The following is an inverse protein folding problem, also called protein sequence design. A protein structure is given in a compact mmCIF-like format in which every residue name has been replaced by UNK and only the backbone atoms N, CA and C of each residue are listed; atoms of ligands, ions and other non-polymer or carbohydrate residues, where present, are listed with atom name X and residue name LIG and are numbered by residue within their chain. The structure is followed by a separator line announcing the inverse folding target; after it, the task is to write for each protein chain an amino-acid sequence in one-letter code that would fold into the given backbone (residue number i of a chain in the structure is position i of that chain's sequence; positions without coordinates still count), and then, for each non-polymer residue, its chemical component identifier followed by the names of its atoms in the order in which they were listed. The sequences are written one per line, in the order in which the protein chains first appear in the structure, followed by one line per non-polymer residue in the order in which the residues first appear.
data_IF_215997912041
#
_entry.id   IF_215997912041
#
_cell.length_a   1.000
_cell.length_b   1.000
_cell.length_c   1.000
_cell.angle_alpha   90.00
_cell.angle_beta   90.00
_cell.angle_gamma   90.00
#
_symmetry.space_group_name_H-M   'P 1'
#
loop_
_entity.id
_entity.type
_entity.pdbx_description
1 polymer ?
#
# COMPACT_ATOMS: atom_id res chain seq x y z
N UNK A 1 -14.93 46.12 14.81
CA UNK A 1 -14.47 45.68 13.03
C UNK A 1 -14.51 44.49 12.60
N UNK A 2 -15.05 43.61 11.85
CA UNK A 2 -15.32 42.48 11.89
C UNK A 2 -14.07 41.41 11.77
N UNK A 3 -14.56 40.23 12.22
CA UNK A 3 -13.50 38.75 11.56
C UNK A 3 -12.81 38.69 10.86
N UNK A 4 -11.79 37.87 11.02
CA UNK A 4 -10.73 36.73 10.36
C UNK A 4 -11.46 35.54 10.81
N UNK A 5 -12.94 34.84 10.92
CA UNK A 5 -13.10 33.67 11.19
C UNK A 5 -13.64 33.15 9.66
N UNK A 6 -12.45 32.76 9.03
CA UNK A 6 -12.64 31.76 7.62
C UNK A 6 -11.44 30.90 7.53
N UNK A 7 -11.16 30.15 8.32
CA UNK A 7 -10.56 28.75 7.80
C UNK A 7 -11.34 28.08 7.46
N UNK A 8 -11.90 27.96 6.16
CA UNK A 8 -12.88 26.77 5.94
C UNK A 8 -12.35 25.59 5.84
N UNK A 9 -13.19 25.45 7.12
CA UNK A 9 -12.95 23.88 7.54
C UNK A 9 -14.19 23.16 6.70
N UNK A 10 -13.45 22.86 5.62
CA UNK A 10 -14.08 21.34 4.80
C UNK A 10 -14.32 20.17 5.96
N UNK A 11 -15.31 19.63 6.20
CA UNK A 11 -15.83 18.97 7.15
C UNK A 11 -14.70 18.00 6.53
N UNK A 12 -14.27 17.25 7.62
CA UNK A 12 -13.33 16.37 7.67
C UNK A 12 -14.56 15.02 6.83
N UNK A 13 -14.63 15.06 5.44
CA UNK A 13 -14.90 13.76 5.30
C UNK A 13 -14.65 12.67 5.37
N UNK A 14 -14.48 11.57 5.37
CA UNK A 14 -14.10 10.32 5.93
C UNK A 14 -12.64 9.93 5.17
N UNK A 15 -11.66 10.07 6.01
CA UNK A 15 -10.55 9.70 4.78
C UNK A 15 -10.02 9.10 4.43
N UNK A 16 -10.93 8.26 3.91
CA UNK A 16 -10.93 6.88 3.39
C UNK A 16 -10.30 6.88 2.42
N UNK A 17 -8.73 6.10 2.61
CA UNK A 17 -8.22 6.36 1.10
C UNK A 17 -9.04 5.49 -0.14
N UNK A 18 -8.75 6.35 -1.64
CA UNK A 18 -9.80 5.97 -2.49
C UNK A 18 -9.43 5.14 -3.60
N UNK A 19 -8.00 5.17 -3.14
CA UNK A 19 -6.89 3.88 -4.20
C UNK A 19 -5.51 3.56 -3.50
N UNK A 20 -4.89 2.38 -3.70
CA UNK A 20 -3.84 1.77 -2.71
C UNK A 20 -2.90 1.39 -4.26
N UNK A 21 -1.57 2.14 -3.90
CA UNK A 21 -0.27 1.12 -4.87
C UNK A 21 0.15 0.16 -4.07
N UNK A 22 -0.11 -1.11 -4.78
CA UNK A 22 0.44 -2.37 -4.15
C UNK A 22 1.81 -2.72 -5.18
N UNK A 23 2.91 -3.10 -4.85
CA UNK A 23 4.26 -3.58 -5.65
C UNK A 23 3.68 -5.00 -5.65
N UNK A 24 3.94 -5.35 -6.72
CA UNK A 24 4.18 -7.79 -6.58
C UNK A 24 5.61 -7.70 -6.97
N UNK A 25 6.17 -8.09 -6.31
CA UNK A 25 7.96 -8.32 -6.82
C UNK A 25 7.85 -9.39 -7.56
N UNK A 26 7.00 -10.08 -7.81
CA UNK A 26 7.23 -11.84 -8.17
C UNK A 26 7.13 -11.79 -9.80
N UNK A 27 7.86 -12.85 -10.42
CA UNK A 27 7.81 -13.05 -12.05
C UNK A 27 8.33 -14.34 -11.62
N UNK A 28 8.19 -14.90 -13.04
CA UNK A 28 8.63 -16.40 -13.24
C UNK A 28 9.97 -15.98 -14.05
N UNK A 29 10.55 -14.69 -14.66
CA UNK A 29 11.92 -14.74 -14.87
C UNK A 29 11.71 -13.07 -14.67
N UNK A 30 12.96 -12.79 -15.38
CA UNK A 30 13.72 -11.70 -15.16
C UNK A 30 13.73 -10.96 -16.77
N UNK A 31 12.96 -10.05 -17.01
CA UNK A 31 13.17 -9.51 -18.35
C UNK A 31 14.46 -8.30 -18.69
N UNK A 32 14.65 -8.72 -19.94
CA UNK A 32 15.96 -8.13 -20.22
C UNK A 32 15.77 -6.47 -19.83
N UNK A 33 14.44 -6.12 -19.89
CA UNK A 33 14.59 -4.14 -19.91
C UNK A 33 14.23 -4.06 -17.99
N UNK A 34 13.99 -5.41 -17.47
CA UNK A 34 13.46 -5.38 -15.65
C UNK A 34 14.08 -4.77 -15.14
N UNK A 35 13.88 -3.24 -15.12
CA UNK A 35 14.48 -2.56 -13.84
C UNK A 35 13.69 -2.61 -12.52
N UNK A 36 12.41 -2.85 -12.26
CA UNK A 36 11.81 -3.23 -10.83
C UNK A 36 12.29 -4.29 -10.34
N UNK A 37 12.27 -4.20 -8.80
CA UNK A 37 13.01 -4.74 -7.62
C UNK A 37 11.99 -6.18 -7.93
N UNK A 38 12.48 -7.28 -8.01
CA UNK A 38 11.83 -8.44 -8.48
C UNK A 38 12.52 -9.64 -7.51
N UNK A 39 11.94 -11.00 -7.32
CA UNK A 39 12.16 -11.89 -6.84
C UNK A 39 11.93 -12.99 -7.80
N UNK A 40 12.28 -13.48 -8.78
CA UNK A 40 12.28 -14.78 -9.42
C UNK A 40 11.82 -16.41 -8.90
N UNK A 41 10.35 -16.83 -9.12
CA UNK A 41 10.08 -17.81 -8.62
C UNK A 41 10.40 -19.05 -9.60
N UNK A 42 10.09 -18.63 -11.02
CA UNK A 42 10.59 -19.59 -11.93
C UNK A 42 8.87 -20.07 -12.16
N UNK A 43 8.82 -21.12 -13.29
CA UNK A 43 7.39 -21.20 -14.11
C UNK A 43 6.09 -22.48 -13.36
N UNK A 44 6.82 -22.92 -12.07
CA UNK A 44 6.06 -24.27 -11.52
C UNK A 44 5.47 -23.27 -10.16
N UNK A 45 6.25 -22.37 -9.89
CA UNK A 45 5.35 -21.69 -8.42
C UNK A 45 4.01 -20.80 -8.41
N UNK A 46 3.30 -21.39 -8.21
CA UNK A 46 1.74 -20.70 -8.23
C UNK A 46 1.71 -19.82 -6.29
N UNK A 47 0.64 -18.91 -6.00
CA UNK A 47 0.51 -18.30 -5.18
C UNK A 47 0.36 -18.44 -3.41
N UNK A 48 -0.16 -19.78 -3.87
CA UNK A 48 -0.37 -21.25 -3.00
C UNK A 48 0.81 -21.99 -2.93
N UNK A 49 1.79 -22.50 -3.83
CA UNK A 49 2.32 -23.15 -3.85
C UNK A 49 4.13 -22.41 -3.55
N UNK A 50 4.27 -21.19 -3.43
CA UNK A 50 5.05 -20.51 -2.82
C UNK A 50 5.51 -20.05 -1.48
N UNK A 51 6.22 -20.51 -0.52
CA UNK A 51 6.01 -20.09 0.93
C UNK A 51 6.68 -18.61 0.84
N UNK A 52 7.19 -18.24 0.35
CA UNK A 52 7.53 -16.52 0.00
C UNK A 52 6.35 -15.64 -0.58
N UNK A 53 5.55 -16.11 -1.30
CA UNK A 53 4.20 -15.28 -2.07
C UNK A 53 3.22 -15.18 -1.04
N UNK A 54 2.95 -16.38 0.11
CA UNK A 54 1.93 -16.80 1.05
C UNK A 54 2.72 -15.65 2.42
N UNK A 55 3.23 -15.96 2.45
CA UNK A 55 4.51 -14.86 3.42
C UNK A 55 4.26 -13.02 2.95
N UNK A 56 4.27 -13.08 1.87
CA UNK A 56 3.97 -11.84 1.31
C UNK A 56 2.74 -11.44 1.34
N UNK A 57 1.83 -11.99 0.85
CA UNK A 57 0.48 -12.03 0.93
C UNK A 57 -0.02 -11.62 2.71
N UNK A 58 0.26 -12.51 3.73
CA UNK A 58 0.03 -12.50 4.92
C UNK A 58 0.77 -11.04 5.61
N UNK A 59 2.19 -11.06 5.23
CA UNK A 59 2.18 -9.65 5.79
C UNK A 59 1.71 -8.06 5.08
N UNK A 60 0.92 -8.44 3.66
CA UNK A 60 0.65 -7.35 3.15
C UNK A 60 -1.03 -6.57 3.77
N UNK A 61 -1.23 -7.96 3.83
CA UNK A 61 -2.67 -8.25 4.52
C UNK A 61 -3.06 -7.28 6.15
N UNK A 62 -1.69 -7.81 7.04
CA UNK A 62 -1.71 -7.18 8.08
C UNK A 62 -1.08 -5.39 8.33
N UNK A 63 -0.76 -5.02 6.96
CA UNK A 63 -0.05 -3.53 6.35
C UNK A 63 -1.52 -2.44 6.51
N UNK A 64 -1.77 -3.46 4.93
CA UNK A 64 -3.24 -2.90 5.10
C UNK A 64 -4.21 -2.47 6.25
N UNK A 65 -4.29 -3.29 7.23
CA UNK A 65 -5.07 -3.80 8.29
C UNK A 65 -4.76 -2.67 9.42
N UNK A 66 -3.03 -2.13 9.75
CA UNK A 66 -2.34 -1.53 10.16
C UNK A 66 -2.46 0.19 9.26
N UNK A 67 -3.04 0.15 8.35
CA UNK A 67 -3.32 1.78 7.89
C UNK A 67 -4.65 2.30 7.44
N UNK A 68 -5.42 1.06 7.29
CA UNK A 68 -6.90 1.85 7.48
C UNK A 68 -7.83 2.04 8.91
N UNK A 69 -7.06 2.66 9.88
CA UNK A 69 -7.22 3.32 11.19
C UNK A 69 -6.96 4.50 10.59
N UNK A 70 -7.48 5.93 10.33
CA UNK A 70 -7.21 7.18 9.89
C UNK A 70 -7.97 7.47 11.40
N UNK A 71 -7.03 7.21 12.54
CA UNK A 71 -7.31 8.49 13.80
C UNK A 71 -5.30 8.46 14.07
N UNK A 72 -5.90 10.09 13.21
CA UNK A 72 -5.06 10.98 14.28
C UNK A 72 -3.53 10.81 14.37
N UNK A 73 -2.36 10.95 14.02
CA UNK A 73 -0.93 11.65 14.38
C UNK A 73 -0.30 12.73 13.20
N UNK A 74 -0.55 13.70 13.76
CA UNK A 74 0.03 14.78 13.10
C UNK A 74 1.53 14.45 13.34
N UNK A 75 1.97 14.22 12.21
CA UNK A 75 3.77 13.87 12.21
C UNK A 75 3.85 14.33 10.30
N UNK A 76 4.43 15.03 10.83
CA UNK A 76 5.32 16.10 9.85
C UNK A 76 6.41 15.38 9.20
N UNK A 77 6.64 15.03 7.98
CA UNK A 77 7.54 14.40 6.94
C UNK A 77 7.29 15.54 5.80
#
# INVERSE_FOLDING_TARGET
MLNCLNKSQKPLASQTPTSAYIHIPFCRRRCYYCDFPISVVGDRTTGSSSGTIEQYVEVLCQEIQATAIGEMGSGEW
#
